data_IF_796991632263
#
_entry.id   IF_796991632263
#
_cell.length_a   1.000
_cell.length_b   1.000
_cell.length_c   1.000
_cell.angle_alpha   90.00
_cell.angle_beta   90.00
_cell.angle_gamma   90.00
#
_symmetry.space_group_name_H-M   'P 1'
#
loop_
_entity.id
_entity.type
_entity.pdbx_description
1 polymer ?
#
# COMPACT_ATOMS: atom_id res chain seq x y z
N UNK A 1 18.15 -17.08 24.51
CA UNK A 1 17.13 -17.73 24.29
C UNK A 1 16.06 -17.32 24.15
N UNK A 2 15.42 -17.28 23.01
CA UNK A 2 13.92 -16.63 22.79
C UNK A 2 13.17 -17.18 23.83
N UNK A 3 12.10 -16.30 24.75
CA UNK A 3 11.19 -16.66 25.74
C UNK A 3 10.47 -17.59 24.79
N UNK A 4 10.86 -18.86 25.17
CA UNK A 4 9.64 -20.05 24.66
C UNK A 4 8.08 -19.14 25.39
N UNK A 5 7.39 -19.27 24.58
CA UNK A 5 5.99 -18.52 24.27
C UNK A 5 5.34 -20.07 25.73
N UNK A 6 4.58 -19.45 26.68
CA UNK A 6 3.84 -20.44 27.79
C UNK A 6 2.69 -20.58 26.82
N UNK A 7 2.27 -22.38 27.11
CA UNK A 7 1.18 -22.29 26.61
C UNK A 7 -0.30 -21.81 26.61
N UNK A 8 -0.18 -21.04 27.34
CA UNK A 8 -1.59 -20.16 27.79
C UNK A 8 -1.52 -18.73 27.18
N UNK A 9 -0.20 -18.83 26.13
CA UNK A 9 -0.68 -17.36 25.41
C UNK A 9 -0.83 -18.05 23.72
N UNK A 10 -1.67 -19.21 23.05
CA UNK A 10 -2.35 -19.48 22.63
C UNK A 10 -3.05 -18.11 21.68
N UNK A 11 -2.37 -17.83 20.65
CA UNK A 11 -2.71 -16.42 19.79
C UNK A 11 -3.49 -17.46 18.47
N UNK A 12 -5.14 -17.04 18.61
CA UNK A 12 -5.84 -17.51 17.57
C UNK A 12 -6.03 -16.63 16.43
N UNK A 13 -5.55 -15.75 16.30
CA UNK A 13 -5.44 -14.56 15.06
C UNK A 13 -4.53 -15.04 13.77
N UNK A 14 -4.83 -14.66 12.79
CA UNK A 14 -3.73 -15.24 11.85
C UNK A 14 -2.32 -14.10 11.78
N UNK A 15 -1.68 -14.69 11.58
CA UNK A 15 0.16 -14.20 11.32
C UNK A 15 0.41 -14.21 10.09
N UNK A 16 -0.15 -14.75 9.23
CA UNK A 16 -0.31 -15.01 7.77
C UNK A 16 -1.36 -15.30 6.59
N UNK A 17 -1.16 -14.72 6.05
CA UNK A 17 -2.25 -14.57 4.63
C UNK A 17 -1.73 -14.50 3.40
N UNK A 18 -1.83 -14.83 2.84
CA UNK A 18 -1.94 -14.97 1.19
C UNK A 18 -3.38 -14.19 0.15
N UNK A 19 -3.73 -13.95 -0.27
CA UNK A 19 -4.82 -13.62 -1.60
C UNK A 19 -4.75 -13.60 -2.75
N UNK A 20 -5.76 -13.87 -3.46
CA UNK A 20 -5.97 -14.03 -5.30
C UNK A 20 -7.13 -12.96 -5.46
N UNK A 21 -7.15 -12.33 -5.90
CA UNK A 21 -8.14 -11.51 -6.64
C UNK A 21 -8.50 -10.94 -7.99
N UNK A 22 -9.69 -10.83 -8.07
CA UNK A 22 -9.99 -10.08 -9.58
C UNK A 22 -10.77 -8.89 -9.25
N UNK A 23 -10.80 -7.87 -10.16
CA UNK A 23 -11.47 -6.87 -10.44
C UNK A 23 -12.95 -7.17 -11.55
N UNK A 24 -13.15 -6.50 -11.51
CA UNK A 24 -14.55 -6.77 -12.74
C UNK A 24 -14.35 -6.17 -14.12
N UNK A 25 -13.25 -5.39 -14.15
CA UNK A 25 -12.74 -5.14 -15.37
C UNK A 25 -11.27 -6.36 -16.20
N UNK A 26 -11.82 -7.73 -15.59
CA UNK A 26 -10.73 -9.10 -15.58
C UNK A 26 -9.48 -9.00 -15.15
N UNK A 27 -8.92 -7.62 -14.62
CA UNK A 27 -7.61 -7.40 -14.22
C UNK A 27 -7.49 -8.47 -13.11
N UNK A 28 -6.29 -8.86 -12.42
CA UNK A 28 -6.07 -10.00 -11.49
C UNK A 28 -4.88 -9.29 -10.84
N UNK A 29 -4.91 -9.88 -9.30
CA UNK A 29 -3.94 -9.78 -8.48
C UNK A 29 -3.73 -10.68 -6.91
N UNK A 30 -2.34 -10.26 -6.46
CA UNK A 30 -2.18 -10.83 -5.27
C UNK A 30 -2.03 -9.81 -4.47
N UNK A 31 -1.62 -10.52 -2.67
CA UNK A 31 -0.78 -9.69 -2.15
C UNK A 31 -1.07 -11.23 -0.84
N UNK A 32 0.75 -10.94 0.05
CA UNK A 32 0.79 -11.80 0.89
C UNK A 32 0.74 -10.50 2.31
N UNK A 33 0.61 -11.03 3.50
CA UNK A 33 0.84 -10.02 4.48
C UNK A 33 1.19 -11.18 5.68
N UNK A 34 2.52 -10.86 6.44
CA UNK A 34 2.72 -11.49 7.40
C UNK A 34 3.70 -10.54 8.74
N UNK A 35 3.24 -11.52 9.65
CA UNK A 35 3.80 -10.95 11.01
C UNK A 35 5.01 -11.87 11.38
N UNK A 36 5.15 -12.56 10.85
CA UNK A 36 5.90 -14.01 11.11
C UNK A 36 7.20 -13.91 10.06
N UNK A 37 7.74 -12.91 9.45
CA UNK A 37 9.03 -12.99 8.45
C UNK A 37 9.72 -12.98 9.16
N UNK A 38 10.44 -13.67 9.38
CA UNK A 38 12.28 -13.12 9.85
C UNK A 38 13.25 -12.45 9.20
N UNK A 39 13.32 -11.59 9.58
CA UNK A 39 14.65 -10.71 9.14
C UNK A 39 13.52 -9.22 8.52
N UNK A 40 12.51 -9.59 8.02
CA UNK A 40 11.15 -8.24 7.48
C UNK A 40 10.97 -7.30 8.79
N UNK A 41 10.95 -6.38 8.78
CA UNK A 41 10.70 -5.44 9.84
C UNK A 41 9.23 -4.60 9.30
N UNK A 42 8.97 -3.68 8.67
CA UNK A 42 7.73 -3.29 8.21
C UNK A 42 7.45 -3.01 6.55
N UNK A 43 8.25 -4.04 5.85
CA UNK A 43 8.04 -4.12 4.78
C UNK A 43 6.87 -3.62 3.30
N UNK A 44 6.35 -2.93 2.69
CA UNK A 44 5.85 -2.24 1.72
C UNK A 44 6.06 -2.66 0.65
N UNK A 45 6.05 -3.51 -0.01
CA UNK A 45 6.22 -3.03 -1.84
C UNK A 45 5.26 -3.85 -2.59
N UNK A 46 5.05 -3.01 -3.62
CA UNK A 46 4.13 -3.25 -4.52
C UNK A 46 4.22 -3.48 -6.26
N UNK A 47 4.09 -4.30 -6.98
CA UNK A 47 4.06 -4.00 -8.60
C UNK A 47 2.93 -3.98 -9.65
N UNK A 48 2.88 -3.15 -10.07
CA UNK A 48 1.70 -3.11 -11.60
C UNK A 48 2.36 -3.17 -12.62
N UNK A 49 1.75 -4.20 -13.27
CA UNK A 49 1.79 -4.78 -14.23
C UNK A 49 0.93 -4.46 -15.94
N UNK A 50 1.57 -3.20 -16.38
CA UNK A 50 0.07 -2.97 -17.72
C UNK A 50 0.76 -3.78 -19.13
N UNK A 51 0.19 -3.43 -20.20
CA UNK A 51 0.77 -4.36 -21.19
C UNK A 51 1.69 -3.48 -22.07
N UNK A 52 1.99 -2.32 -21.48
CA UNK A 52 3.54 -1.46 -22.33
C UNK A 52 4.32 -1.29 -21.08
N UNK A 53 3.94 -1.08 -19.74
CA UNK A 53 5.21 -0.71 -18.86
C UNK A 53 4.14 -1.84 -17.66
N UNK A 54 5.68 -1.38 -16.71
CA UNK A 54 5.19 -1.90 -15.27
C UNK A 54 5.89 -0.97 -14.40
N UNK A 55 5.95 -0.51 -13.21
CA UNK A 55 6.12 -0.36 -11.75
C UNK A 55 5.90 -1.05 -10.76
N UNK A 56 7.49 -0.59 -9.86
CA UNK A 56 7.28 -1.43 -8.73
C UNK A 56 8.41 -0.64 -7.95
N UNK A 57 7.61 -0.75 -6.49
CA UNK A 57 8.25 -0.19 -5.30
C UNK A 57 8.11 -0.56 -4.41
N UNK A 58 9.09 -0.05 -3.54
CA UNK A 58 9.89 -0.92 -2.12
C UNK A 58 10.08 0.15 -0.87
N UNK A 59 9.51 -0.01 -0.18
CA UNK A 59 9.57 0.70 1.10
C UNK A 59 10.68 0.82 1.81
N UNK A 60 11.67 0.15 1.33
CA UNK A 60 13.40 -0.30 2.44
C UNK A 60 13.99 0.47 1.11
N UNK A 61 13.81 1.03 0.06
CA UNK A 61 14.60 1.96 -0.86
C UNK A 61 13.23 2.66 -1.54
N UNK A 62 12.75 3.85 -0.50
CA UNK A 62 11.50 4.56 -0.92
C UNK A 62 12.04 5.89 -2.09
N UNK A 63 12.82 6.18 -1.88
CA UNK A 63 13.40 6.88 -2.85
C UNK A 63 13.31 6.90 -4.53
N UNK A 64 13.42 5.33 -5.02
CA UNK A 64 13.42 4.44 -6.21
C UNK A 64 12.20 4.07 -6.36
N UNK A 65 11.71 4.60 -7.73
CA UNK A 65 10.14 3.95 -8.67
C UNK A 65 11.30 2.90 -9.77
N UNK A 66 11.12 1.97 -9.66
CA UNK A 66 11.71 1.30 -11.03
C UNK A 66 10.27 0.60 -11.94
N UNK A 67 10.98 1.37 -13.17
CA UNK A 67 10.15 1.37 -14.45
C UNK A 67 10.19 0.27 -15.70
N UNK A 68 9.48 -0.85 -15.88
CA UNK A 68 9.68 -1.90 -16.63
C UNK A 68 9.51 -1.36 -18.09
N UNK A 69 9.80 -1.75 -19.14
CA UNK A 69 9.05 -1.26 -20.88
C UNK A 69 9.27 -2.32 -21.11
N UNK A 70 8.29 -2.53 -22.23
CA UNK A 70 8.52 -3.65 -22.78
C UNK A 70 9.64 -3.65 -24.46
N UNK A 71 9.36 -2.88 -24.63
CA UNK A 71 10.26 -2.04 -26.07
C UNK A 71 11.35 -1.48 -26.05
N UNK A 72 11.77 -1.08 -24.74
CA UNK A 72 12.84 -0.29 -24.13
C UNK A 72 13.50 -0.74 -23.03
N UNK A 73 14.52 -0.45 -22.66
CA UNK A 73 15.36 -0.75 -21.20
C UNK A 73 14.80 -0.30 -19.80
N UNK A 74 14.82 -0.94 -19.40
CA UNK A 74 13.93 -0.83 -17.88
C UNK A 74 14.82 0.72 -17.30
N UNK A 75 13.80 1.38 -16.60
CA UNK A 75 14.44 2.61 -15.71
C UNK A 75 14.05 2.16 -14.53
N UNK A 76 15.18 3.08 -13.04
CA UNK A 76 14.84 3.62 -12.30
C UNK A 76 14.39 4.91 -12.10
N UNK A 77 13.36 5.32 -11.54
CA UNK A 77 13.21 7.29 -11.57
C UNK A 77 13.52 7.19 -9.85
N UNK A 78 14.71 8.06 -10.07
CA UNK A 78 14.55 8.38 -8.71
C UNK A 78 14.06 10.11 -8.27
N UNK A 79 13.11 10.15 -6.54
CA UNK A 79 13.04 11.24 -6.09
C UNK A 79 13.71 12.77 -6.62
N UNK A 80 13.14 13.16 -7.55
CA UNK A 80 13.21 14.63 -7.97
C UNK A 80 11.80 15.71 -7.75
N UNK A 81 11.60 16.58 -7.11
CA UNK A 81 10.47 17.15 -6.84
C UNK A 81 10.79 18.11 -8.29
N UNK A 82 11.58 18.78 -8.99
CA UNK A 82 11.91 19.29 -10.55
C UNK A 82 11.44 18.40 -11.67
N UNK A 83 11.46 17.17 -11.90
CA UNK A 83 10.87 15.74 -12.31
C UNK A 83 9.52 15.84 -12.00
N UNK A 84 9.01 16.15 -10.84
CA UNK A 84 7.54 14.97 -10.55
C UNK A 84 6.74 16.04 -11.42
N UNK A 85 4.72 15.02 -11.78
CA UNK A 85 3.97 15.98 -12.21
C UNK A 85 3.78 17.02 -10.45
N UNK A 86 2.86 18.40 -11.15
CA UNK A 86 2.88 19.02 -10.25
C UNK A 86 1.92 18.26 -9.00
N UNK A 87 1.22 17.59 -9.24
CA UNK A 87 0.23 16.85 -8.29
C UNK A 87 0.75 16.17 -7.46
N UNK A 88 1.83 15.64 -7.41
CA UNK A 88 2.75 15.14 -6.86
C UNK A 88 3.82 15.78 -6.12
N UNK A 89 4.60 16.73 -6.61
CA UNK A 89 5.77 17.68 -6.38
C UNK A 89 5.20 18.43 -4.95
N UNK A 90 3.94 18.51 -4.96
CA UNK A 90 3.65 19.32 -3.37
C UNK A 90 3.70 18.41 -2.37
N UNK A 91 3.66 17.21 -2.53
CA UNK A 91 4.19 15.63 -1.56
C UNK A 91 5.84 15.74 -1.05
N UNK A 92 6.77 16.30 -1.98
CA UNK A 92 8.04 16.28 -1.68
C UNK A 92 8.66 17.89 -1.34
N UNK A 93 9.09 17.70 0.03
CA UNK A 93 9.44 18.64 0.54
C UNK A 93 11.40 19.50 0.37
N UNK A 94 12.01 17.99 0.09
CA UNK A 94 13.32 18.60 0.15
C UNK A 94 14.35 18.15 -1.71
N UNK A 95 15.58 18.74 -2.19
CA UNK A 95 15.44 18.72 -3.30
C UNK A 95 15.88 17.05 -3.74
N UNK A 96 15.86 16.78 -4.99
CA UNK A 96 16.42 15.42 -5.53
C UNK A 96 17.68 15.00 -4.45
N UNK A 97 17.96 13.97 -4.17
CA UNK A 97 19.16 13.00 -3.43
C UNK A 97 19.02 13.30 -2.18
N UNK A 98 18.15 13.88 -1.47
CA UNK A 98 17.74 13.61 0.61
C UNK A 98 16.53 13.07 0.00
N UNK A 99 16.79 11.89 1.36
CA UNK A 99 15.98 11.33 1.72
C UNK A 99 14.60 11.36 2.05
N UNK A 100 13.71 11.17 1.79
CA UNK A 100 12.32 11.39 2.44
C UNK A 100 11.51 10.25 3.05
N UNK A 101 10.49 9.69 3.85
CA UNK A 101 10.34 8.47 3.83
C UNK A 101 9.12 8.25 4.57
N UNK A 102 8.63 7.48 5.49
CA UNK A 102 7.54 7.03 6.65
C UNK A 102 7.06 8.63 7.43
N UNK A 103 8.23 8.79 7.81
CA UNK A 103 7.63 9.97 8.76
C UNK A 103 7.03 11.74 7.62
N UNK A 104 7.40 11.59 6.57
CA UNK A 104 7.12 12.55 5.82
C UNK A 104 5.80 12.52 5.26
N UNK A 105 5.36 11.40 4.34
CA UNK A 105 4.53 10.33 4.08
C UNK A 105 2.99 10.95 5.14
N UNK A 106 3.19 10.56 6.51
CA UNK A 106 2.63 10.99 7.53
C UNK A 106 1.63 12.22 8.20
N UNK A 107 3.06 13.41 7.77
CA UNK A 107 3.39 14.66 7.86
C UNK A 107 2.34 15.27 6.55
N UNK A 108 2.68 14.83 5.87
CA UNK A 108 1.76 14.74 4.52
C UNK A 108 0.22 14.55 4.52
N UNK A 109 0.10 13.23 5.06
CA UNK A 109 -1.47 12.88 5.40
C UNK A 109 -2.19 13.30 6.67
N UNK A 110 -1.35 14.05 7.29
CA UNK A 110 -2.01 14.86 8.23
C UNK A 110 -1.98 16.09 8.02
N UNK A 111 -1.24 17.02 7.24
CA UNK A 111 -1.77 18.06 6.83
C UNK A 111 -2.59 18.26 5.58
N UNK A 112 -2.87 17.54 4.91
CA UNK A 112 -4.04 17.06 4.10
C UNK A 112 -5.52 16.88 4.84
N UNK A 113 -5.69 16.30 6.16
CA UNK A 113 -6.46 15.65 6.54
C UNK A 113 -6.73 17.70 7.26
N UNK A 114 -5.85 17.97 8.31
CA UNK A 114 -6.04 19.53 8.50
C UNK A 114 -6.76 20.71 7.87
N UNK A 115 -5.91 20.41 6.47
CA UNK A 115 -6.27 21.46 5.74
C UNK A 115 -8.41 21.35 5.40
N UNK A 116 -8.30 20.05 5.59
CA UNK A 116 -9.65 20.01 5.22
C UNK A 116 -11.23 20.25 6.64
N UNK A 117 -10.41 20.36 7.29
CA UNK A 117 -10.97 20.93 8.82
C UNK A 117 -10.96 22.46 8.88
N UNK A 118 -9.57 22.86 8.52
CA UNK A 118 -9.74 24.55 8.55
C UNK A 118 -10.81 25.33 7.65
N UNK A 119 -10.64 24.07 6.61
CA UNK A 119 -11.72 24.27 5.46
C UNK A 119 -13.25 24.16 5.91
N UNK A 120 -13.12 23.41 6.68
CA UNK A 120 -14.90 23.10 7.11
C UNK A 120 -15.65 22.46 6.25
N UNK A 121 -15.00 21.77 5.14
CA UNK A 121 -15.66 20.80 4.31
C UNK A 121 -14.69 19.48 3.62
N UNK A 122 -15.53 19.03 2.94
CA UNK A 122 -14.82 17.46 2.85
C UNK A 122 -14.14 17.90 1.14
N UNK A 123 -13.06 17.86 0.82
CA UNK A 123 -12.52 17.84 -0.70
C UNK A 123 -13.35 17.21 -1.79
N UNK A 124 -13.02 17.46 -3.06
CA UNK A 124 -14.22 16.44 -3.70
C UNK A 124 -13.65 15.10 -3.77
N UNK A 125 -11.76 15.68 -3.80
CA UNK A 125 -10.44 14.15 -4.16
C UNK A 125 -9.99 14.29 -2.68
N UNK A 126 -10.06 13.55 -1.43
CA UNK A 126 -9.32 13.89 -0.59
C UNK A 126 -8.36 12.99 -0.54
N UNK A 127 -6.67 13.55 -0.13
CA UNK A 127 -5.33 12.65 -0.41
C UNK A 127 -5.41 12.02 1.52
N UNK A 128 -6.68 11.30 1.68
CA UNK A 128 -6.50 10.86 3.02
C UNK A 128 -7.58 10.13 2.80
N UNK A 129 -7.45 9.04 3.63
CA UNK A 129 -8.63 7.89 4.02
C UNK A 129 -9.42 8.56 4.30
N UNK A 130 -11.13 7.97 4.15
CA UNK A 130 -12.10 8.35 4.43
C UNK A 130 -12.66 6.93 5.37
N UNK A 131 -13.87 7.25 6.16
CA UNK A 131 -14.37 6.03 6.63
C UNK A 131 -15.21 5.39 5.80
N UNK A 132 -15.48 5.85 4.44
CA UNK A 132 -15.85 5.24 3.28
C UNK A 132 -14.64 3.96 3.12
N UNK A 133 -13.96 4.44 2.98
CA UNK A 133 -12.41 4.24 2.29
C UNK A 133 -12.29 2.61 2.96
N UNK A 134 -12.33 2.83 4.45
CA UNK A 134 -12.19 2.11 6.18
C UNK A 134 -13.68 1.16 5.91
N UNK A 135 -14.66 1.45 5.50
CA UNK A 135 -15.82 0.38 5.47
C UNK A 135 -15.35 -0.41 4.74
N UNK A 136 -14.97 0.12 3.23
CA UNK A 136 -14.34 -0.61 2.12
C UNK A 136 -13.65 -1.83 2.31
N UNK A 137 -12.65 -1.41 2.71
CA UNK A 137 -11.36 -2.67 3.94
C UNK A 137 -12.18 -3.60 4.32
N UNK A 138 -12.81 -3.45 4.80
CA UNK A 138 -13.67 -4.16 6.58
C UNK A 138 -14.80 -5.46 5.16
N UNK A 139 -15.31 -4.85 4.25
CA UNK A 139 -15.76 -5.86 2.97
C UNK A 139 -14.80 -6.48 2.45
N UNK A 140 -13.65 -6.05 2.62
CA UNK A 140 -12.50 -6.66 1.73
C UNK A 140 -12.26 -8.31 2.48
N UNK A 141 -11.70 -7.42 4.10
CA UNK A 141 -11.50 -8.63 5.17
C UNK A 141 -12.53 -9.70 5.18
N UNK A 142 -14.04 -9.12 4.97
CA UNK A 142 -14.92 -10.31 5.92
C UNK A 142 -15.07 -11.07 4.30
N UNK A 143 -14.84 -11.09 3.16
CA UNK A 143 -15.15 -11.79 2.08
C UNK A 143 -13.76 -12.34 2.15
N UNK A 144 -12.30 -11.94 2.39
CA UNK A 144 -11.54 -13.17 2.55
C UNK A 144 -11.50 -14.18 3.28
N UNK A 145 -11.74 -14.02 4.77
CA UNK A 145 -12.49 -15.11 5.58
C UNK A 145 -13.33 -15.88 5.23
N UNK A 146 -14.42 -15.18 5.01
CA UNK A 146 -15.32 -16.14 3.59
C UNK A 146 -15.02 -17.16 3.08
N UNK A 147 -13.57 -16.40 2.20
CA UNK A 147 -13.39 -17.48 1.17
C UNK A 147 -12.62 -18.59 1.71
N UNK A 148 -11.80 -18.28 2.70
CA UNK A 148 -11.07 -19.21 3.75
C UNK A 148 -11.67 -20.35 4.40
N UNK A 149 -13.04 -19.82 4.62
CA UNK A 149 -13.71 -20.96 5.60
C UNK A 149 -14.58 -21.71 4.28
N UNK A 150 -15.25 -21.33 3.34
CA UNK A 150 -15.72 -22.01 2.22
C UNK A 150 -14.74 -22.64 1.32
N UNK A 151 -13.29 -22.20 1.26
CA UNK A 151 -12.36 -22.73 0.47
C UNK A 151 -12.74 -22.62 -1.17
N UNK A 152 -13.25 -21.36 -1.65
CA UNK A 152 -14.24 -21.22 -2.81
C UNK A 152 -13.89 -19.61 -3.14
N UNK A 153 -13.79 -19.13 -4.64
CA UNK A 153 -14.14 -17.40 -4.74
C UNK A 153 -15.00 -16.69 -4.12
N UNK A 154 -14.83 -15.80 -3.11
CA UNK A 154 -16.07 -14.88 -2.81
C UNK A 154 -16.10 -13.48 -3.50
N UNK A 155 -17.67 -12.80 -3.87
CA UNK A 155 -17.36 -11.89 -4.04
C UNK A 155 -17.76 -10.64 -2.30
N UNK A 156 -16.86 -9.62 -2.98
CA UNK A 156 -16.51 -8.60 -2.69
C UNK A 156 -18.33 -7.62 -2.77
N UNK A 157 -19.14 -7.82 -1.23
CA UNK A 157 -20.45 -7.21 -1.14
C UNK A 157 -20.10 -5.66 -0.46
N UNK A 158 -20.48 -4.64 -1.30
CA UNK A 158 -20.69 -3.43 -0.54
C UNK A 158 -21.51 -2.97 0.00
#
# INVERSE_FOLDING_TARGET
>A
SFPTRRSSDLVTTEDFGSVLFRFDDGSKGSFSVSQVSAGRKNRLTFEINGSEQSVAWDQEIPQQLWIGHRARANQILSDDPGLMNRDVADSAHFPGGHIEGWPDAFKNMMGQFYRAVQAGAMPDNPQFATFHDGASVMYIIDAIVKSHQQQRWVRVEY
#
